data_IF_247834718682
#
_entry.id   IF_247834718682
#
_cell.length_a   1.000
_cell.length_b   1.000
_cell.length_c   1.000
_cell.angle_alpha   90.00
_cell.angle_beta   90.00
_cell.angle_gamma   90.00
#
_symmetry.space_group_name_H-M   'P 1'
#
loop_
_entity.id
_entity.type
_entity.pdbx_description
1 polymer ?
#
# COMPACT_ATOMS: atom_id res chain seq x y z
N UNK A 1 7.34 -13.98 4.81
CA UNK A 1 6.37 -13.22 5.49
C UNK A 1 5.07 -12.52 5.11
N UNK A 2 3.99 -13.17 5.08
CA UNK A 2 3.28 -11.60 4.61
C UNK A 2 2.41 -10.92 5.05
N UNK A 3 2.04 -9.41 4.48
CA UNK A 3 1.21 -8.70 5.44
C UNK A 3 -0.04 -8.66 4.37
N UNK A 4 -1.14 -8.98 4.91
CA UNK A 4 -2.16 -7.70 3.86
C UNK A 4 -2.32 -6.60 4.23
N UNK A 5 -2.61 -6.13 2.61
CA UNK A 5 -2.82 -4.45 3.08
C UNK A 5 -4.33 -4.13 2.45
N UNK A 6 -4.67 -3.69 3.54
CA UNK A 6 -6.42 -2.88 3.79
C UNK A 6 -6.07 -1.32 2.82
N UNK A 7 -7.07 -1.47 2.55
CA UNK A 7 -7.35 0.20 1.94
C UNK A 7 -8.57 0.70 2.90
N UNK A 8 -7.45 2.01 3.80
CA UNK A 8 -7.85 2.78 4.70
C UNK A 8 -8.95 4.01 4.32
N UNK A 9 -8.33 4.80 3.08
CA UNK A 9 -8.92 5.70 2.47
C UNK A 9 -8.15 6.04 1.30
N UNK A 10 -9.44 6.36 0.20
CA UNK A 10 -9.38 6.66 -0.86
C UNK A 10 -9.97 8.09 -1.43
N UNK A 11 -9.33 9.20 -1.92
CA UNK A 11 -9.67 10.30 -2.90
C UNK A 11 -9.08 10.20 -3.67
N UNK A 12 -9.32 9.99 -5.34
CA UNK A 12 -8.58 9.56 -6.32
C UNK A 12 -9.91 10.38 -7.36
N UNK A 13 -9.49 11.91 -7.70
CA UNK A 13 -10.34 12.49 -8.19
C UNK A 13 -9.98 12.26 -9.73
N UNK A 14 -8.80 12.10 -10.45
CA UNK A 14 -8.23 11.69 -11.57
C UNK A 14 -7.08 10.69 -11.65
N UNK A 15 -5.96 10.33 -12.56
CA UNK A 15 -5.05 9.45 -12.47
C UNK A 15 -4.13 10.17 -12.13
N UNK A 16 -4.16 12.21 -12.39
CA UNK A 16 -2.45 12.66 -12.14
C UNK A 16 -3.54 13.60 -10.35
N UNK A 17 -4.52 13.05 -10.02
CA UNK A 17 -4.55 14.10 -8.47
C UNK A 17 -5.82 13.26 -7.82
N UNK A 18 -4.65 12.45 -6.82
CA UNK A 18 -5.09 11.44 -5.48
C UNK A 18 -4.46 11.67 -4.37
N UNK A 19 -5.04 11.14 -3.32
CA UNK A 19 -4.91 10.39 -2.40
C UNK A 19 -5.11 9.07 -1.43
N UNK A 20 -4.70 8.27 -1.26
CA UNK A 20 -4.59 6.69 -0.75
C UNK A 20 -3.70 6.63 0.33
N UNK A 21 -4.72 5.51 1.65
CA UNK A 21 -3.94 5.40 2.97
C UNK A 21 -4.19 3.98 2.91
N UNK A 22 -3.06 3.23 3.42
CA UNK A 22 -3.34 1.34 3.14
C UNK A 22 -2.90 1.75 4.69
N UNK A 23 -3.79 0.04 5.11
CA UNK A 23 -3.39 -0.11 6.23
C UNK A 23 -2.10 -1.48 6.13
N UNK A 24 -1.38 -1.85 6.60
CA UNK A 24 -0.26 -2.86 6.86
C UNK A 24 -0.69 -3.81 7.87
N UNK A 25 -1.78 -5.01 8.11
CA UNK A 25 -1.83 -5.75 8.59
C UNK A 25 -1.12 -7.04 8.80
N UNK A 26 -0.62 -7.52 10.17
CA UNK A 26 -0.39 -8.63 10.33
C UNK A 26 -0.95 -9.33 11.19
N UNK A 27 -1.32 -10.89 10.82
CA UNK A 27 -2.36 -12.10 12.15
C UNK A 27 -3.69 -10.96 12.02
N UNK A 28 -3.90 -9.87 11.61
CA UNK A 28 -5.26 -9.00 11.76
C UNK A 28 -5.33 -8.33 12.41
N UNK A 29 -3.91 -7.91 12.98
CA UNK A 29 -3.86 -6.50 13.82
C UNK A 29 -2.40 -5.52 12.73
N UNK A 30 -3.47 -3.86 12.40
CA UNK A 30 -2.71 -3.33 11.67
C UNK A 30 -1.62 -2.61 12.21
N UNK A 31 -0.47 -3.00 11.73
CA UNK A 31 1.08 -2.96 12.25
C UNK A 31 1.79 -1.70 12.27
N UNK A 32 1.18 -0.62 10.58
CA UNK A 32 1.53 0.25 10.23
C UNK A 32 0.73 0.76 9.61
N UNK A 33 1.03 1.64 8.50
CA UNK A 33 0.35 2.36 7.62
C UNK A 33 1.02 2.82 6.37
N UNK A 34 0.88 3.24 4.86
CA UNK A 34 1.31 3.50 4.13
C UNK A 34 0.45 4.92 3.15
N UNK A 35 0.95 5.69 3.38
CA UNK A 35 0.11 7.17 3.07
C UNK A 35 1.08 7.35 1.78
N UNK A 36 -0.14 7.49 0.23
CA UNK A 36 -0.01 8.23 -0.83
C UNK A 36 -0.68 9.23 -1.44
N UNK A 37 -0.05 10.44 -2.14
CA UNK A 37 -0.44 11.50 -2.35
C UNK A 37 0.24 11.53 -3.27
N UNK A 38 -0.63 12.25 -4.62
CA UNK A 38 -0.07 12.79 -6.12
C UNK A 38 -0.56 13.73 -6.64
N UNK A 39 0.09 14.79 -7.09
CA UNK A 39 -1.01 15.72 -8.02
C UNK A 39 0.01 15.80 -9.62
N UNK A 40 -0.10 16.79 -10.26
CA UNK A 40 0.54 17.00 -11.64
C UNK A 40 2.28 17.31 -11.46
N UNK A 41 2.35 17.65 -10.35
CA UNK A 41 3.29 18.27 -10.16
C UNK A 41 4.68 17.48 -8.93
N UNK A 42 3.95 16.62 -8.16
CA UNK A 42 4.67 15.83 -7.05
C UNK A 42 3.84 14.74 -6.65
N UNK A 43 4.66 13.23 -6.69
CA UNK A 43 4.03 12.41 -5.55
C UNK A 43 5.05 12.16 -4.21
N UNK A 44 4.24 12.21 -3.07
CA UNK A 44 4.48 11.64 -1.77
C UNK A 44 4.11 10.25 -1.30
N UNK A 45 5.04 9.74 -0.63
CA UNK A 45 4.54 8.25 -0.20
C UNK A 45 5.56 8.10 1.46
N UNK A 46 4.49 8.22 2.27
CA UNK A 46 5.42 8.28 3.59
C UNK A 46 4.48 6.97 4.03
N UNK A 47 5.74 6.09 4.58
CA UNK A 47 5.55 5.36 5.92
C UNK A 47 5.47 5.43 7.38
N UNK A 48 4.40 5.35 7.88
CA UNK A 48 3.87 5.96 9.58
C UNK A 48 3.53 4.53 10.27
N UNK A 49 4.95 4.72 10.25
CA UNK A 49 4.98 3.12 11.72
C UNK A 49 6.29 2.86 12.08
N UNK A 50 6.96 2.28 12.82
CA UNK A 50 8.16 1.67 13.18
C UNK A 50 8.94 0.37 12.83
N UNK A 51 9.28 0.73 11.91
CA UNK A 51 9.82 0.01 10.47
C UNK A 51 10.79 -1.47 11.28
N UNK A 52 12.32 -1.21 12.58
CA UNK A 52 12.36 -2.09 13.43
C UNK A 52 11.39 -2.85 13.93
N UNK A 53 10.41 -2.53 14.26
CA UNK A 53 9.32 -2.99 15.23
C UNK A 53 8.45 -3.72 13.93
N UNK A 54 8.16 -3.86 13.16
CA UNK A 54 7.42 -4.39 12.59
C UNK A 54 7.74 -5.90 12.58
N UNK A 55 6.71 -6.41 12.39
CA UNK A 55 6.90 -8.23 12.53
C UNK A 55 7.23 -8.72 11.98
N UNK A 56 7.53 -7.99 10.46
CA UNK A 56 8.69 -8.74 9.64
C UNK A 56 9.13 -7.19 9.03
N UNK A 57 10.42 -7.16 9.46
CA UNK A 57 11.13 -5.39 9.39
C UNK A 57 11.91 -5.83 7.85
N UNK A 58 11.57 -4.40 7.45
CA UNK A 58 12.11 -4.29 6.16
C UNK A 58 12.37 -2.74 6.16
N UNK A 59 13.34 -2.01 5.25
CA UNK A 59 13.27 -0.51 5.20
C UNK A 59 12.29 -0.10 4.83
N UNK A 60 11.72 1.09 5.48
CA UNK A 60 10.86 2.00 4.89
C UNK A 60 9.93 2.26 3.60
N UNK A 61 11.08 1.95 2.50
CA UNK A 61 10.82 2.28 0.93
C UNK A 61 10.18 0.70 0.95
N UNK A 62 10.79 -0.32 1.21
CA UNK A 62 9.88 -1.60 0.76
C UNK A 62 8.51 -1.95 1.12
N UNK A 63 8.45 -1.10 2.55
CA UNK A 63 7.03 -1.03 2.58
C UNK A 63 6.31 0.07 1.62
N UNK A 64 6.92 1.32 1.20
CA UNK A 64 6.19 1.86 0.50
C UNK A 64 5.77 1.21 -1.63
N UNK A 65 6.81 0.52 -1.73
CA UNK A 65 6.93 0.33 -3.05
C UNK A 65 6.14 -1.03 -3.05
N UNK A 66 6.04 -1.85 -2.04
CA UNK A 66 5.63 -3.58 -1.95
C UNK A 66 3.85 -3.51 -2.34
N UNK A 67 3.14 -2.54 -1.62
CA UNK A 67 1.44 -2.23 -1.50
C UNK A 67 1.37 -1.91 -2.79
N UNK A 68 1.96 -1.22 -3.50
CA UNK A 68 1.43 -0.24 -4.89
C UNK A 68 1.89 -0.93 -6.29
N UNK A 69 3.29 -1.73 -6.18
CA UNK A 69 2.78 -2.81 -7.09
C UNK A 69 2.42 -4.06 -6.56
N UNK A 70 2.25 -4.70 -6.01
CA UNK A 70 0.88 -5.53 -5.84
C UNK A 70 -0.39 -5.24 -6.23
N UNK A 71 -0.99 -3.96 -5.93
CA UNK A 71 -2.30 -3.60 -6.01
C UNK A 71 -2.12 -3.33 -7.90
N UNK A 72 -0.77 -2.61 -7.87
CA UNK A 72 -0.88 -2.63 -10.15
C UNK A 72 -0.60 -4.23 -10.47
N UNK A 73 0.16 -5.11 -9.74
CA UNK A 73 -0.38 -6.33 -10.68
C UNK A 73 -1.74 -6.73 -10.47
N UNK A 74 -2.50 -6.79 -10.00
CA UNK A 74 -3.77 -6.72 -9.49
C UNK A 74 -5.11 -6.39 -10.40
N UNK A 75 -4.48 -4.92 -10.71
CA UNK A 75 -5.50 -3.64 -11.82
C UNK A 75 -5.83 -5.15 -13.09
N UNK A 76 -7.46 -4.35 -13.29
CA UNK A 76 -7.81 -5.07 -14.89
C UNK A 76 -8.46 -3.35 -15.31
N UNK A 77 -8.64 -3.50 -16.75
CA UNK A 77 -9.11 -2.72 -17.19
C UNK A 77 -10.55 -2.16 -16.82
N UNK A 78 -11.20 -2.95 -15.85
CA UNK A 78 -12.48 -2.29 -15.28
C UNK A 78 -11.69 -1.63 -14.69
N UNK A 79 -10.99 -1.78 -13.88
CA UNK A 79 -10.42 -0.54 -12.27
C UNK A 79 -10.01 0.50 -13.15
N UNK A 80 -10.66 1.69 -12.76
CA UNK A 80 -10.43 2.59 -12.93
C UNK A 80 -9.62 3.74 -11.93
N UNK A 81 -9.33 3.23 -10.66
CA UNK A 81 -8.31 3.47 -10.15
C UNK A 81 -8.20 2.27 -8.92
N UNK A 82 -6.74 2.42 -8.52
CA UNK A 82 -5.86 1.69 -7.67
C UNK A 82 -6.86 1.21 -6.54
N UNK A 83 -7.27 1.98 -5.86
CA UNK A 83 -8.15 1.86 -4.82
C UNK A 83 -9.51 0.70 -5.18
N UNK A 84 -9.92 0.54 -6.28
CA UNK A 84 -11.01 -0.31 -6.59
C UNK A 84 -10.67 -1.75 -7.07
N UNK A 85 -8.81 -2.07 -7.26
CA UNK A 85 -8.99 -3.62 -6.43
C UNK A 85 -9.37 -3.85 -5.28
N UNK A 86 -9.33 -3.26 -4.41
CA UNK A 86 -9.78 -4.05 -2.88
C UNK A 86 -11.17 -4.45 -3.37
N UNK A 87 -11.66 -4.13 -4.22
CA UNK A 87 -13.66 -4.23 -4.20
C UNK A 87 -13.38 -5.78 -4.45
N UNK A 88 -13.11 -6.32 -4.96
CA UNK A 88 -13.07 -7.97 -5.95
C UNK A 88 -11.52 -8.54 -5.27
N UNK A 89 -10.52 -8.10 -5.14
CA UNK A 89 -9.03 -9.07 -4.53
C UNK A 89 -8.75 -8.47 -2.81
N UNK A 90 -8.38 -9.29 -2.55
CA UNK A 90 -7.32 -9.48 -1.42
C UNK A 90 -6.09 -9.23 -2.11
N UNK A 91 -5.04 -7.89 -1.20
CA UNK A 91 -3.92 -7.66 -1.58
C UNK A 91 -3.16 -8.19 -0.55
N UNK A 92 -1.85 -8.45 -0.54
CA UNK A 92 -0.88 -9.14 -0.08
C UNK A 92 0.85 -8.79 -0.78
N UNK A 93 1.40 -8.83 0.23
CA UNK A 93 2.58 -8.36 -0.07
C UNK A 93 3.46 -9.33 0.69
N UNK A 94 4.41 -10.36 0.11
CA UNK A 94 5.42 -10.23 0.85
C UNK A 94 6.98 -9.62 0.83
N UNK A 95 7.32 -9.86 2.14
CA UNK A 95 8.50 -9.18 2.31
C UNK A 95 9.59 -10.38 2.90
N UNK A 96 10.68 -10.48 2.03
CA UNK A 96 12.14 -11.35 2.61
C UNK A 96 12.30 -10.57 3.45
N UNK A 97 12.61 -11.18 5.08
CA UNK A 97 13.98 -10.59 5.88
C UNK A 97 15.44 -11.18 5.10
N UNK A 98 15.60 -10.20 4.66
CA UNK A 98 17.45 -9.77 4.47
C UNK A 98 18.23 -10.84 5.83
N UNK A 99 18.57 -11.84 5.92
CA UNK A 99 18.84 -12.07 6.79
C UNK A 99 20.99 -11.70 7.25
#
# INVERSE_FOLDING_TARGET
MTYEVTLLTADIRDPLNGEMNLGLVHKGTQAAEVQYRWTKEEFTATFVGLAPAMPVPAHPTEFIARPIAAIRSLMTPAHRFPSEVFKDNRVSIDLQAKG
#
